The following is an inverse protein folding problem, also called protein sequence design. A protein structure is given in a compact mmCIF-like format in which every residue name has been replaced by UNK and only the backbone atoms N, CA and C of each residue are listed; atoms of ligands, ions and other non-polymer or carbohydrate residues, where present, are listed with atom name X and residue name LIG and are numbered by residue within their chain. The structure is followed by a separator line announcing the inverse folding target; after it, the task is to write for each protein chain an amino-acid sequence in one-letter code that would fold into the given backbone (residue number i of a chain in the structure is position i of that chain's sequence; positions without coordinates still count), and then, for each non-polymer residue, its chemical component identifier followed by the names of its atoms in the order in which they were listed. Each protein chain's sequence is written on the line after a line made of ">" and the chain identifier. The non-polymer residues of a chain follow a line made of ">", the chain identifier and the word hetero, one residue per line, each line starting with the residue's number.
data_IF_128303465316
#
_entry.id   IF_128303465316
#
_cell.length_a   1.000
_cell.length_b   1.000
_cell.length_c   1.000
_cell.angle_alpha   90.00
_cell.angle_beta   90.00
_cell.angle_gamma   90.00
#
_symmetry.space_group_name_H-M   'P 1'
#
loop_
_entity.id
_entity.type
_entity.pdbx_description
1 polymer ?
#
# COMPACT_ATOMS: atom_id res chain seq x y z
N UNK A 1 14.58 -4.51 9.25
CA UNK A 1 13.85 -5.36 9.76
C UNK A 1 12.59 -6.20 8.49
N UNK A 2 12.13 -7.02 8.80
CA UNK A 2 11.11 -7.25 7.31
C UNK A 2 10.09 -6.38 7.72
N UNK A 3 9.78 -5.64 6.36
CA UNK A 3 8.45 -4.70 6.15
C UNK A 3 6.85 -5.01 6.75
N UNK A 4 6.62 -4.72 7.43
CA UNK A 4 5.41 -4.56 8.00
C UNK A 4 4.17 -5.43 6.63
N UNK A 5 3.78 -6.38 6.85
CA UNK A 5 2.49 -6.95 6.33
C UNK A 5 1.35 -5.58 5.99
N UNK A 6 0.97 -5.76 4.42
CA UNK A 6 0.16 -4.18 4.15
C UNK A 6 -0.54 -5.03 3.39
N UNK A 7 -1.83 -4.72 4.16
CA UNK A 7 -3.52 -4.85 4.14
C UNK A 7 -3.65 -3.49 2.92
N UNK A 8 -3.74 -3.95 1.63
CA UNK A 8 -4.37 -2.95 0.95
C UNK A 8 -5.87 -2.89 1.29
N UNK A 9 -6.82 -3.55 1.64
CA UNK A 9 -7.90 -3.42 1.45
C UNK A 9 -9.27 -2.62 1.37
N UNK A 10 -8.80 -1.53 2.22
CA UNK A 10 -9.55 -0.26 2.22
C UNK A 10 -8.45 1.05 2.75
N UNK A 11 -8.08 1.36 1.56
CA UNK A 11 -6.98 2.48 1.19
C UNK A 11 -7.60 4.03 1.20
N UNK A 12 -7.51 4.73 1.98
CA UNK A 12 -7.76 6.28 1.76
C UNK A 12 -6.55 6.89 1.53
N UNK A 13 -6.57 7.45 0.57
CA UNK A 13 -6.02 8.70 -0.13
C UNK A 13 -6.12 10.49 0.25
N UNK A 14 -5.99 11.36 0.91
CA UNK A 14 -6.82 12.26 1.54
C UNK A 14 -6.95 13.28 0.96
N UNK A 15 -7.47 14.41 0.69
CA UNK A 15 -7.79 15.67 0.15
C UNK A 15 -8.25 16.75 1.05
N UNK A 16 -7.43 17.58 1.17
CA UNK A 16 -7.71 18.60 1.98
C UNK A 16 -8.66 19.47 1.82
N UNK A 17 -8.37 19.68 0.23
CA UNK A 17 -9.92 20.89 -0.18
C UNK A 17 -11.27 20.18 0.54
N UNK A 18 -11.42 18.60 0.35
CA UNK A 18 -12.70 17.91 0.09
C UNK A 18 -12.82 17.63 1.82
N UNK A 19 -12.04 17.77 2.68
CA UNK A 19 -12.42 17.98 3.79
C UNK A 19 -12.37 19.18 4.42
N UNK A 20 -12.85 20.13 4.14
CA UNK A 20 -12.82 21.32 4.42
C UNK A 20 -11.46 22.38 5.31
N UNK A 21 -10.14 21.46 5.10
CA UNK A 21 -8.78 22.29 5.11
C UNK A 21 -8.42 20.99 6.37
N UNK A 22 -6.77 20.98 6.90
CA UNK A 22 -5.83 20.03 7.75
C UNK A 22 -7.18 19.67 8.88
N UNK A 23 -7.03 20.41 9.57
CA UNK A 23 -8.25 19.76 10.94
C UNK A 23 -9.53 18.60 9.95
N UNK A 24 -10.12 18.75 9.36
CA UNK A 24 -10.93 18.37 8.88
C UNK A 24 -10.08 16.72 8.34
N UNK A 25 -8.87 16.86 7.48
CA UNK A 25 -8.41 15.97 6.77
C UNK A 25 -8.43 14.46 8.25
N UNK A 26 -7.81 15.33 9.73
CA UNK A 26 -7.43 14.59 10.65
C UNK A 26 -8.58 14.03 10.99
N UNK A 27 -9.52 14.58 11.39
CA UNK A 27 -11.04 13.85 11.74
C UNK A 27 -11.15 13.12 10.85
N UNK A 28 -11.02 13.62 9.42
CA UNK A 28 -11.76 12.29 8.44
C UNK A 28 -11.05 10.70 8.64
N UNK A 29 -9.56 10.94 8.57
CA UNK A 29 -8.76 9.95 9.03
C UNK A 29 -9.11 8.89 9.84
N UNK A 30 -9.24 9.91 11.49
CA UNK A 30 -9.70 9.39 12.58
C UNK A 30 -10.85 8.50 12.37
N UNK A 31 -11.99 9.24 11.94
CA UNK A 31 -13.45 8.60 11.55
C UNK A 31 -13.40 7.05 10.59
N UNK A 32 -12.05 7.33 10.20
CA UNK A 32 -12.10 6.21 8.61
C UNK A 32 -11.54 4.95 9.30
N UNK A 33 -10.23 5.65 9.96
CA UNK A 33 -10.28 4.43 10.79
C UNK A 33 -10.49 3.52 11.71
N UNK A 34 -10.89 4.49 12.46
CA UNK A 34 -12.24 3.59 13.66
C UNK A 34 -13.18 3.39 12.18
N UNK A 35 -13.48 3.35 11.50
CA UNK A 35 -14.21 2.32 10.49
C UNK A 35 -13.98 1.16 9.72
N UNK A 36 -12.87 1.34 9.61
CA UNK A 36 -11.79 -0.03 8.95
C UNK A 36 -11.43 0.31 7.74
N UNK A 37 -10.34 1.36 7.49
CA UNK A 37 -9.41 2.12 6.58
C UNK A 37 -8.26 1.05 7.11
N UNK A 38 -7.87 0.59 6.22
CA UNK A 38 -6.40 -0.09 6.45
C UNK A 38 -5.08 0.56 5.72
N UNK A 39 -4.86 1.56 5.44
CA UNK A 39 -3.73 2.16 4.80
C UNK A 39 -4.11 3.77 4.76
N UNK A 40 -3.53 4.42 4.98
CA UNK A 40 -3.60 6.04 4.81
C UNK A 40 -2.69 6.85 3.60
N UNK A 41 -2.72 7.44 3.26
CA UNK A 41 -1.93 8.06 2.39
C UNK A 41 -2.50 9.81 1.98
N UNK A 42 -0.95 10.57 2.68
CA UNK A 42 -1.31 11.64 3.07
C UNK A 42 -0.80 12.49 1.55
N UNK A 43 -2.07 13.36 0.83
CA UNK A 43 -1.95 13.24 -0.87
C UNK A 43 -2.89 15.45 0.03
N UNK A 44 -1.71 16.15 -0.50
CA UNK A 44 -2.40 17.47 -0.76
C UNK A 44 -1.20 17.91 -1.62
N UNK A 45 -1.39 18.41 -3.09
CA UNK A 45 -0.40 18.64 -3.71
C UNK A 45 0.15 19.84 -3.73
N UNK A 46 -1.13 21.08 -3.35
CA UNK A 46 -0.98 22.29 -2.62
C UNK A 46 -0.30 23.25 -1.66
N UNK A 47 -0.07 22.31 -0.43
CA UNK A 47 -0.09 22.60 0.59
C UNK A 47 1.90 23.01 0.62
N UNK A 48 2.11 24.07 1.05
CA UNK A 48 3.23 24.34 1.34
C UNK A 48 4.22 22.58 2.04
N UNK A 49 5.91 23.17 2.10
CA UNK A 49 6.07 22.17 2.85
C UNK A 49 5.98 22.06 4.25
N UNK A 50 5.95 23.07 5.19
CA UNK A 50 5.71 23.19 6.25
C UNK A 50 4.21 22.79 6.37
N UNK A 51 3.18 23.41 6.24
CA UNK A 51 1.78 22.78 6.23
C UNK A 51 1.84 21.25 6.57
N UNK A 52 2.11 20.78 5.01
CA UNK A 52 2.35 19.77 4.76
C UNK A 52 3.25 18.16 5.87
N UNK A 53 4.44 19.05 6.51
CA UNK A 53 4.56 18.20 7.65
C UNK A 53 3.80 18.13 8.69
N UNK A 54 3.92 19.40 9.02
CA UNK A 54 2.34 19.84 10.48
C UNK A 54 1.19 18.68 10.14
N UNK A 55 0.87 18.43 9.28
CA UNK A 55 -0.50 17.73 8.62
C UNK A 55 -0.10 16.57 8.73
N UNK A 56 1.28 15.62 8.18
CA UNK A 56 1.96 14.68 8.53
C UNK A 56 1.77 14.57 10.12
N UNK A 57 2.93 15.17 10.38
CA UNK A 57 3.38 14.94 11.96
C UNK A 57 1.40 14.66 12.72
N UNK A 58 1.06 15.23 12.08
CA UNK A 58 -0.25 15.08 13.13
C UNK A 58 -1.62 13.97 12.71
N UNK A 59 -0.90 13.21 11.36
CA UNK A 59 -1.96 11.83 10.84
C UNK A 59 -0.91 10.60 11.75
N UNK A 60 0.17 10.96 11.67
CA UNK A 60 1.18 10.09 12.42
C UNK A 60 0.77 10.04 13.82
N UNK A 61 0.95 11.06 14.35
CA UNK A 61 0.41 10.78 15.89
C UNK A 61 -0.91 10.28 16.43
N UNK A 62 -2.06 10.29 15.21
CA UNK A 62 -3.40 10.15 14.87
C UNK A 62 -3.25 8.12 14.77
N UNK A 63 -2.52 8.47 14.04
CA UNK A 63 -2.03 6.45 13.49
C UNK A 63 -1.40 5.94 14.20
N UNK A 64 -0.88 6.18 15.78
CA UNK A 64 0.55 5.81 16.53
C UNK A 64 -0.54 4.47 16.96
N UNK A 65 -0.24 3.33 17.40
CA UNK A 65 -0.97 1.89 18.16
C UNK A 65 -2.12 1.73 17.36
N UNK A 66 -2.66 2.23 16.06
CA UNK A 66 -3.88 1.63 15.25
C UNK A 66 -3.38 0.55 14.47
N UNK A 67 -1.77 0.65 14.35
CA UNK A 67 -1.66 -0.41 13.02
C UNK A 67 -1.68 -0.09 11.23
N UNK A 68 -2.20 0.95 11.15
CA UNK A 68 -2.64 1.70 9.84
C UNK A 68 -0.95 2.26 9.25
N UNK A 69 -0.91 2.10 8.24
CA UNK A 69 -0.14 2.81 8.02
C UNK A 69 -0.06 3.97 7.60
N UNK A 70 0.62 5.04 7.75
CA UNK A 70 0.84 6.31 6.70
C UNK A 70 1.65 6.54 5.75
N UNK A 71 1.50 6.79 4.98
CA UNK A 71 2.29 6.66 3.32
C UNK A 71 2.23 8.09 3.04
N UNK A 72 3.36 8.53 2.57
CA UNK A 72 3.54 9.81 1.82
C UNK A 72 3.60 9.93 0.31
N UNK A 73 2.49 10.71 -0.39
CA UNK A 73 1.91 11.05 -1.52
C UNK A 73 3.70 11.87 -2.25
N UNK A 74 4.00 11.39 -3.32
CA UNK A 74 5.06 12.27 -4.08
C UNK A 74 6.32 12.69 -3.46
N UNK A 75 6.31 13.43 -2.05
CA UNK A 75 7.60 13.75 -1.50
C UNK A 75 7.97 13.06 -0.30
N UNK A 76 8.88 12.03 -1.09
CA UNK A 76 9.55 10.74 -0.65
C UNK A 76 10.52 11.35 0.27
N UNK A 77 11.45 12.39 0.29
CA UNK A 77 12.37 13.17 1.25
C UNK A 77 11.45 13.71 2.55
N UNK A 78 10.31 13.72 3.02
CA UNK A 78 9.60 14.51 3.97
C UNK A 78 9.12 13.08 4.81
N UNK A 79 9.42 11.43 4.35
CA UNK A 79 8.65 10.47 5.02
C UNK A 79 9.16 10.35 6.30
N UNK A 80 10.58 10.71 6.55
CA UNK A 80 11.31 10.22 7.81
C UNK A 80 11.30 11.73 8.87
N UNK A 81 11.10 12.79 8.34
CA UNK A 81 10.34 13.88 9.12
C UNK A 81 9.47 14.26 9.29
N UNK A 82 8.36 13.37 9.20
CA UNK A 82 7.13 13.17 9.51
C UNK A 82 6.74 11.63 10.48
N UNK A 83 7.54 10.99 10.42
CA UNK A 83 7.15 9.61 10.77
C UNK A 83 6.56 8.86 10.38
N UNK A 84 6.52 9.08 9.11
CA UNK A 84 5.61 7.76 7.99
C UNK A 84 6.13 6.55 8.00
N UNK A 85 5.09 5.60 7.32
CA UNK A 85 5.58 4.66 7.16
C UNK A 85 6.40 3.95 5.47
N UNK A 86 6.63 4.92 4.84
CA UNK A 86 6.50 5.02 2.89
C UNK A 86 5.98 6.36 2.45
N UNK A 87 6.19 5.67 1.22
CA UNK A 87 6.03 6.74 0.43
C UNK A 87 5.21 6.10 -0.85
N UNK A 88 4.61 7.04 -1.89
CA UNK A 88 3.29 6.14 -3.01
C UNK A 88 4.14 7.37 -3.95
N UNK A 89 4.53 7.24 -5.31
CA UNK A 89 4.92 7.85 -5.96
C UNK A 89 4.35 7.72 -7.36
N UNK A 90 3.91 8.59 -8.39
CA UNK A 90 3.97 8.36 -9.62
C UNK A 90 4.66 8.42 -10.54
N UNK A 91 4.64 7.86 -12.15
CA UNK A 91 5.30 8.46 -13.14
C UNK A 91 6.09 9.92 -13.93
N UNK A 92 6.20 10.68 -12.66
CA UNK A 92 6.61 11.63 -13.37
C UNK A 92 7.38 12.29 -12.22
N UNK A 93 7.36 11.44 -10.97
CA UNK A 93 8.17 12.37 -10.32
C UNK A 93 9.57 11.86 -9.87
N UNK A 94 10.09 11.06 -8.76
CA UNK A 94 11.29 10.88 -7.94
C UNK A 94 11.35 9.29 -8.87
N UNK A 95 12.60 9.30 -9.46
CA UNK A 95 12.84 7.44 -10.50
C UNK A 95 12.43 6.99 -9.08
N UNK A 96 12.45 6.18 -8.99
CA UNK A 96 12.29 4.37 -8.21
C UNK A 96 13.37 4.06 -7.41
N UNK A 97 14.50 4.15 -7.91
CA UNK A 97 15.54 3.92 -7.82
C UNK A 97 16.09 4.81 -6.46
N UNK A 98 15.90 6.40 -6.76
CA UNK A 98 16.07 7.34 -6.25
C UNK A 98 15.45 7.86 -4.56
N UNK A 99 14.11 6.89 -4.62
CA UNK A 99 12.81 6.94 -3.73
C UNK A 99 13.15 5.93 -3.20
N UNK A 100 13.20 4.75 -3.46
CA UNK A 100 14.45 3.22 -2.42
C UNK A 100 15.22 3.97 -1.62
N UNK A 101 16.18 5.00 -2.60
CA UNK A 101 17.50 4.95 -1.61
C UNK A 101 17.15 6.09 -0.31
N UNK A 102 16.35 6.70 -0.95
CA UNK A 102 15.78 7.95 0.08
C UNK A 102 15.01 7.15 1.07
N UNK A 103 14.44 6.19 0.80
CA UNK A 103 13.42 5.45 2.24
C UNK A 103 14.13 4.41 2.54
N UNK A 104 15.37 3.88 2.76
CA UNK A 104 16.08 3.21 2.72
C UNK A 104 15.37 1.80 2.63
N UNK A 105 15.66 0.31 2.93
CA UNK A 105 15.13 -0.92 2.93
C UNK A 105 14.23 -1.10 3.53
N UNK A 106 13.98 -0.76 4.85
CA UNK A 106 12.40 -0.74 5.54
C UNK A 106 11.70 -0.21 5.00
N UNK A 107 11.40 0.95 4.60
CA UNK A 107 10.13 1.16 4.49
C UNK A 107 8.71 0.84 3.11
N UNK A 108 8.21 1.06 3.28
CA UNK A 108 7.30 0.99 1.85
C UNK A 108 7.04 1.95 0.78
N UNK A 109 7.16 1.00 -0.35
CA UNK A 109 7.16 2.05 -1.65
C UNK A 109 6.31 1.39 -3.10
N UNK A 110 5.26 2.50 -2.91
CA UNK A 110 4.12 2.27 -4.24
C UNK A 110 4.63 2.91 -5.66
N UNK A 111 4.29 2.50 -6.45
CA UNK A 111 3.90 3.08 -7.49
C UNK A 111 2.78 3.15 -8.35
N UNK A 112 2.22 4.14 -8.86
CA UNK A 112 1.22 4.23 -9.54
C UNK A 112 1.81 3.70 -10.81
N UNK A 113 0.40 2.74 -11.48
CA UNK A 113 0.90 2.63 -12.78
C UNK A 113 -1.09 2.40 -13.69
N UNK A 114 -0.86 2.40 -15.05
CA UNK A 114 -2.42 2.54 -16.11
C UNK A 114 -2.05 1.73 -16.98
N UNK A 115 -1.10 0.72 -17.14
CA UNK A 115 -1.06 0.08 -18.34
C UNK A 115 -0.08 -1.31 -17.51
N UNK A 116 -0.18 -2.86 -18.16
CA UNK A 116 0.64 -3.57 -18.25
C UNK A 116 1.76 -3.60 -18.62
N UNK A 117 2.38 -2.46 -19.63
CA UNK A 117 3.81 -2.16 -19.79
C UNK A 117 4.57 -1.65 -18.86
N UNK A 118 3.72 -0.88 -17.80
CA UNK A 118 4.00 0.21 -16.90
C UNK A 118 4.39 -1.40 -15.36
N UNK A 119 3.48 -2.21 -15.55
CA UNK A 119 3.31 -3.06 -14.49
C UNK A 119 5.08 -4.04 -14.54
N UNK A 120 4.95 -4.62 -16.03
CA UNK A 120 6.35 -5.20 -16.57
C UNK A 120 7.84 -4.20 -16.11
N UNK A 121 7.82 -3.37 -16.42
CA UNK A 121 8.45 -2.36 -16.28
C UNK A 121 8.79 -1.95 -14.72
N UNK A 122 8.27 -1.86 -14.24
CA UNK A 122 8.23 -1.54 -12.37
C UNK A 122 8.63 -3.22 -11.80
N UNK A 123 8.48 -4.53 -12.23
CA UNK A 123 8.74 -5.72 -12.15
C UNK A 123 10.55 -6.22 -12.38
N UNK A 124 11.07 -4.96 -13.30
CA UNK A 124 12.34 -5.76 -14.05
C UNK A 124 13.13 -4.89 -13.52
N UNK A 125 12.55 -3.93 -12.02
CA UNK A 125 13.56 -3.24 -11.61
C UNK A 125 14.67 -3.87 -10.57
N UNK A 126 15.97 -4.04 -10.94
CA UNK A 126 16.87 -4.77 -9.95
C UNK A 126 17.28 -4.04 -8.57
N UNK A 127 16.96 -5.15 -7.56
CA UNK A 127 17.53 -5.01 -6.45
C UNK A 127 18.62 -4.13 -5.85
N UNK A 128 19.88 -4.49 -6.97
CA UNK A 128 20.71 -3.58 -7.13
C UNK A 128 20.48 -2.76 -7.75
N UNK A 129 19.79 -1.86 -8.46
CA UNK A 129 20.25 -0.40 -9.38
C UNK A 129 20.08 0.77 -7.99
N UNK A 130 19.69 0.18 -6.66
CA UNK A 130 20.18 0.88 -5.88
C UNK A 130 21.54 1.29 -5.66
N UNK A 131 22.15 0.56 -6.18
CA UNK A 131 23.89 0.48 -5.54
C UNK A 131 24.84 1.53 -6.06
N UNK A 132 24.70 3.02 -6.31
CA UNK A 132 25.28 4.34 -6.33
C UNK A 132 25.89 4.07 -4.68
N UNK A 133 27.65 3.79 -5.14
CA UNK A 133 28.18 3.87 -3.51
C UNK A 133 28.23 5.23 -3.05
N UNK A 134 27.22 4.91 -1.99
CA UNK A 134 27.95 6.05 -0.63
C UNK A 134 28.53 4.98 0.43
N UNK A 135 29.57 5.63 0.54
CA UNK A 135 31.08 4.92 1.53
C UNK A 135 30.08 4.89 2.44
N UNK A 136 28.60 4.91 2.88
CA UNK A 136 27.87 5.01 4.16
C UNK A 136 27.03 4.22 4.34
N UNK A 137 26.28 3.23 2.93
CA UNK A 137 24.90 2.67 2.82
C UNK A 137 25.57 1.03 3.00
N UNK A 138 25.05 0.25 3.91
CA UNK A 138 25.29 -1.46 3.66
C UNK A 138 24.23 -2.19 2.37
N UNK A 139 25.34 -2.91 1.94
CA UNK A 139 25.24 -3.74 1.00
C UNK A 139 23.48 -3.81 -0.15
N UNK A 140 23.55 -4.56 -1.09
CA UNK A 140 22.44 -5.47 -1.62
C UNK A 140 21.33 -5.32 -1.36
N UNK A 141 20.05 -5.10 -1.06
CA UNK A 141 18.57 -4.71 -0.50
C UNK A 141 18.16 -6.10 -0.99
N UNK A 142 17.86 -6.61 -0.21
CA UNK A 142 17.48 -8.38 -0.18
C UNK A 142 15.86 -8.14 -0.41
N UNK A 143 14.97 -7.61 -0.23
CA UNK A 143 13.83 -7.00 -0.91
C UNK A 143 13.32 -6.16 -1.90
N UNK A 144 12.65 -6.60 -2.10
CA UNK A 144 11.93 -5.99 -3.50
C UNK A 144 11.97 -4.53 -3.55
N UNK A 145 12.41 -3.59 -4.81
CA UNK A 145 12.48 -2.19 -4.75
C UNK A 145 10.62 -1.53 -4.11
N UNK A 146 10.12 -2.51 -5.13
CA UNK A 146 8.11 -2.00 -4.57
C UNK A 146 7.47 -2.91 -3.69
N UNK A 147 6.50 -2.26 -3.41
CA UNK A 147 6.06 -2.63 -2.30
C UNK A 147 4.40 -3.33 -2.73
N UNK A 148 4.26 -2.67 -3.25
CA UNK A 148 2.68 -2.35 -4.11
C UNK A 148 2.22 -1.87 -5.06
N UNK A 149 1.68 -1.80 -6.21
CA UNK A 149 0.98 -0.92 -7.34
C UNK A 149 -0.46 -0.44 -7.25
N UNK A 150 -0.16 0.76 -7.31
CA UNK A 150 -1.56 1.57 -7.98
C UNK A 150 -1.78 1.55 -8.73
N UNK A 151 -2.89 0.75 -9.60
CA UNK A 151 -3.66 1.28 -10.91
C UNK A 151 -4.80 1.76 -11.11
N UNK A 152 -4.34 2.68 -11.72
CA UNK A 152 -5.72 3.97 -12.49
C UNK A 152 -5.93 4.12 -13.81
N UNK A 153 -7.06 4.50 -14.08
CA UNK A 153 -7.84 5.29 -13.04
C UNK A 153 -8.68 4.58 -13.74
N UNK A 154 -9.70 3.77 -12.56
CA UNK A 154 -11.07 2.79 -12.78
C UNK A 154 -11.87 3.90 -13.64
N UNK A 155 -12.44 4.64 -13.05
CA UNK A 155 -13.33 6.01 -13.61
C UNK A 155 -12.62 7.14 -13.59
N UNK A 156 -13.26 7.65 -15.26
CA UNK A 156 -13.13 9.18 -14.86
C UNK A 156 -13.49 10.08 -13.28
N UNK A 157 -12.86 10.98 -12.95
CA UNK A 157 -12.56 11.60 -11.81
C UNK A 157 -12.33 13.32 -11.57
N UNK A 158 -13.04 13.98 -10.84
CA UNK A 158 -12.37 15.09 -10.45
C UNK A 158 -11.11 15.58 -9.79
N UNK A 159 -10.65 14.78 -9.07
CA UNK A 159 -9.64 14.50 -8.20
C UNK A 159 -8.41 14.70 -8.72
N UNK A 160 -8.52 13.84 -9.99
CA UNK A 160 -7.07 13.94 -10.89
C UNK A 160 -7.29 14.14 -12.57
N UNK A 161 -7.58 15.02 -12.74
CA UNK A 161 -8.24 15.45 -13.99
C UNK A 161 -7.41 14.41 -14.55
N UNK A 162 -5.94 14.61 -14.94
CA UNK A 162 -5.55 14.62 -16.06
C UNK A 162 -5.34 13.23 -16.52
N UNK A 163 -5.56 12.16 -15.40
CA UNK A 163 -5.23 10.43 -15.08
C UNK A 163 -6.40 10.15 -15.96
N UNK A 164 -7.36 10.58 -16.97
CA UNK A 164 -8.25 10.30 -17.69
C UNK A 164 -9.17 8.64 -17.00
N UNK A 165 -9.49 7.87 -18.06
CA UNK A 165 -10.15 6.67 -17.54
C UNK A 165 -9.65 5.43 -18.23
N UNK A 166 -9.25 4.70 -17.67
CA UNK A 166 -8.69 3.23 -18.34
C UNK A 166 -9.77 2.04 -18.09
N UNK A 167 -10.72 1.99 -17.01
CA UNK A 167 -11.52 0.75 -17.13
C UNK A 167 -11.12 -0.34 -16.66
N UNK A 168 -11.83 -0.94 -16.16
CA UNK A 168 -12.15 -2.43 -15.65
C UNK A 168 -11.23 -3.01 -16.16
N UNK A 169 -11.30 -3.19 -17.39
CA UNK A 169 -9.82 -4.47 -18.27
C UNK A 169 -8.52 -3.94 -18.23
N UNK A 170 -8.16 -2.88 -18.03
CA UNK A 170 -6.99 -2.29 -17.70
C UNK A 170 -6.41 -2.75 -16.63
N UNK A 171 -7.47 -1.95 -15.75
CA UNK A 171 -6.99 -2.69 -14.28
C UNK A 171 -6.46 -4.29 -13.84
N UNK A 172 -7.67 -4.88 -14.72
CA UNK A 172 -7.83 -6.61 -14.68
C UNK A 172 -6.01 -7.01 -14.99
N UNK A 173 -5.78 -6.04 -16.65
CA UNK A 173 -4.72 -6.51 -17.31
C UNK A 173 -3.49 -6.21 -16.10
N UNK A 174 -3.61 -4.86 -15.49
CA UNK A 174 -2.19 -4.64 -14.98
C UNK A 174 -2.29 -5.93 -13.68
N UNK A 175 -3.42 -5.97 -12.72
CA UNK A 175 -3.29 -7.21 -11.61
C UNK A 175 -3.06 -8.49 -11.88
N UNK A 176 -3.01 -9.17 -13.48
CA UNK A 176 -2.71 -10.67 -14.23
C UNK A 176 -1.05 -10.25 -14.30
N UNK A 177 -0.80 -9.32 -14.62
CA UNK A 177 0.44 -8.95 -15.05
C UNK A 177 1.66 -8.36 -13.85
N UNK A 178 1.05 -8.54 -12.35
CA UNK A 178 1.63 -7.93 -11.69
C UNK A 178 2.19 -8.70 -10.42
N UNK A 179 3.24 -9.39 -10.32
CA UNK A 179 3.73 -10.25 -9.55
C UNK A 179 4.03 -9.44 -7.69
N UNK A 180 3.22 -8.08 -7.37
CA UNK A 180 3.30 -7.53 -6.43
C UNK A 180 1.41 -6.73 -6.37
N UNK A 181 1.47 -7.09 -4.85
CA UNK A 181 -0.31 -6.73 -4.44
C UNK A 181 -0.23 -5.14 -5.18
N UNK A 182 -1.61 -5.02 -6.10
CA UNK A 182 -2.59 -4.34 -6.89
C UNK A 182 -3.69 -3.74 -5.92
N UNK A 183 -3.52 -1.98 -5.71
CA UNK A 183 -4.72 -1.08 -5.72
C UNK A 183 -5.38 -0.87 -6.78
N UNK A 184 -6.54 -0.77 -6.84
CA UNK A 184 -7.34 0.11 -7.91
C UNK A 184 -7.81 1.27 -7.43
N UNK A 185 -7.39 2.41 -8.08
CA UNK A 185 -7.65 3.61 -7.50
C UNK A 185 -8.45 4.58 -9.00
N UNK A 186 -9.00 5.85 -8.47
CA UNK A 186 -9.66 6.99 -9.77
C UNK A 186 -11.28 6.04 -9.69
N UNK A 187 -11.87 7.33 -9.06
CA UNK A 187 -13.46 7.19 -8.53
C UNK A 187 -14.28 5.65 -8.35
N UNK A 188 -13.40 4.53 -7.55
CA UNK A 188 -13.27 3.47 -7.19
C UNK A 188 -14.60 3.88 -6.09
N UNK A 189 -15.83 2.88 -6.06
CA UNK A 189 -17.06 2.66 -5.20
C UNK A 189 -17.30 0.98 -4.55
N UNK A 190 -17.79 1.55 -3.42
CA UNK A 190 -18.58 0.66 -3.03
C UNK A 190 -19.31 -0.47 -3.99
N UNK A 191 -19.79 -0.46 -4.89
CA UNK A 191 -20.04 -0.91 -5.90
C UNK A 191 -19.61 -1.87 -6.50
N UNK A 192 -18.09 -1.34 -7.20
CA UNK A 192 -16.95 -1.90 -7.75
C UNK A 192 -16.61 -2.70 -7.15
N UNK A 193 -16.71 -3.23 -5.77
CA UNK A 193 -15.77 -4.15 -5.04
C UNK A 193 -16.21 -5.65 -4.86
N UNK A 194 -17.06 -5.82 -6.07
CA UNK A 194 -17.46 -7.42 -6.20
C UNK A 194 -16.51 -7.48 -7.79
N UNK A 195 -16.76 -6.38 -8.49
CA UNK A 195 -15.61 -6.53 -10.35
C UNK A 195 -14.12 -6.50 -9.61
N UNK A 196 -13.63 -5.73 -8.84
CA UNK A 196 -12.12 -6.16 -8.49
C UNK A 196 -11.60 -7.17 -7.79
N UNK A 197 -12.75 -7.48 -6.77
CA UNK A 197 -12.12 -8.87 -6.12
C UNK A 197 -12.00 -10.28 -6.96
N UNK A 198 -13.11 -10.53 -8.13
CA UNK A 198 -13.15 -11.37 -9.13
C UNK A 198 -12.26 -11.33 -10.44
N UNK A 199 -11.30 -10.01 -10.38
CA UNK A 199 -9.86 -9.45 -11.44
C UNK A 199 -9.26 -9.39 -10.77
N UNK A 200 -8.80 -10.43 -9.26
CA UNK A 200 -7.64 -10.39 -8.75
C UNK A 200 -7.11 -8.96 -8.08
N UNK A 201 -7.29 -7.78 -7.48
CA UNK A 201 -7.24 -6.58 -7.40
C UNK A 201 -7.35 -7.23 -5.82
N UNK A 202 -6.31 -6.49 -5.01
CA UNK A 202 -5.93 -6.86 -3.83
C UNK A 202 -6.49 -5.79 -2.97
N UNK A 203 -7.38 -4.33 -3.32
CA UNK A 203 -7.40 -3.23 -2.49
C UNK A 203 -8.49 -2.43 -3.04
N UNK A 204 -9.08 -1.61 -2.51
CA UNK A 204 -9.94 -0.28 -3.65
C UNK A 204 -9.28 1.14 -2.61
N UNK A 205 -8.49 1.60 -3.35
CA UNK A 205 -8.11 3.29 -3.04
C UNK A 205 -9.11 3.85 -3.08
N UNK A 206 -9.34 5.04 -2.35
CA UNK A 206 -10.64 5.98 -2.82
C UNK A 206 -9.98 7.32 -2.06
N UNK A 207 -10.73 8.45 -3.03
CA UNK A 207 -10.45 9.94 -2.08
C UNK A 207 -11.85 10.33 -1.71
N UNK A 208 -12.45 10.78 -2.60
CA UNK A 208 -14.35 11.67 -2.24
C UNK A 208 -15.25 10.25 -1.77
N UNK A 209 -14.89 8.60 -2.33
CA UNK A 209 -15.85 8.03 -1.57
C UNK A 209 -16.10 8.30 0.14
N UNK A 210 -15.26 8.73 0.37
CA UNK A 210 -14.71 9.19 2.20
C UNK A 210 -14.84 10.60 2.41
N UNK A 211 -13.29 11.14 1.68
CA UNK A 211 -13.19 12.80 2.08
C UNK A 211 -14.96 13.45 1.31
N UNK A 212 -15.01 14.45 2.14
CA UNK A 212 -15.97 15.28 2.43
C UNK A 212 -17.15 14.47 2.24
N UNK A 213 -17.15 13.15 2.22
CA UNK A 213 -19.08 12.62 2.79
C UNK A 213 -19.54 13.28 4.08
N UNK A 214 -20.71 13.32 4.11
CA UNK A 214 -21.27 13.90 5.65
C UNK A 214 -20.94 13.16 6.67
N UNK A 215 -21.13 11.66 6.88
CA UNK A 215 -21.02 10.58 7.52
C UNK A 215 -19.70 9.54 6.87
N UNK A 216 -18.32 10.02 7.29
CA UNK A 216 -17.02 9.39 7.07
C UNK A 216 -17.41 7.98 7.51
N UNK A 217 -17.79 7.59 8.62
CA UNK A 217 -18.20 6.56 9.68
C UNK A 217 -18.98 5.48 8.05
N UNK A 218 -19.93 6.05 7.84
CA UNK A 218 -20.96 5.18 7.19
C UNK A 218 -20.31 4.85 6.39
N UNK A 219 -19.54 5.84 5.07
CA UNK A 219 -19.26 5.78 4.15
C UNK A 219 -18.30 4.62 4.01
N UNK A 220 -17.06 4.74 5.40
CA UNK A 220 -16.05 3.85 5.11
C UNK A 220 -16.64 2.63 5.48
N UNK A 221 -17.28 1.91 6.47
CA UNK A 221 -18.37 0.88 6.69
C UNK A 221 -19.24 0.56 5.30
N UNK A 222 -19.34 0.78 4.71
CA UNK A 222 -20.07 0.72 3.24
C UNK A 222 -19.00 -0.41 2.48
N UNK A 223 -17.73 0.94 2.19
CA UNK A 223 -16.83 0.18 1.75
C UNK A 223 -15.89 -0.86 2.06
N UNK A 224 -16.14 -1.00 3.27
CA UNK A 224 -15.21 -2.41 4.08
C UNK A 224 -16.11 -3.61 3.95
N UNK A 225 -17.67 -3.56 4.37
CA UNK A 225 -18.60 -4.35 4.07
C UNK A 225 -18.20 -4.83 2.52
N UNK A 226 -18.33 -4.36 1.65
CA UNK A 226 -18.53 -4.36 0.06
C UNK A 226 -17.12 -5.18 -0.29
N UNK A 227 -16.06 -4.80 0.12
CA UNK A 227 -15.10 -5.44 0.26
C UNK A 227 -15.13 -7.02 0.52
N UNK A 228 -15.44 -6.85 2.00
CA UNK A 228 -15.31 -8.23 2.46
C UNK A 228 -16.19 -9.30 2.31
N UNK A 229 -17.71 -8.80 1.58
CA UNK A 229 -18.45 -9.46 1.19
C UNK A 229 -18.53 -10.11 -0.40
N UNK A 230 -17.28 -9.22 -1.22
CA UNK A 230 -16.54 -9.53 -2.39
C UNK A 230 -15.98 -11.18 -2.58
N UNK A 231 -16.44 -11.83 -2.85
CA UNK A 231 -15.95 -13.24 -3.36
C UNK A 231 -14.32 -13.44 -4.26
N UNK A 232 -12.84 -13.64 -3.97
CA UNK A 232 -12.22 -13.70 -4.96
C UNK A 232 -12.79 -14.62 -6.27
N UNK A 233 -12.26 -14.11 -7.28
CA UNK A 233 -12.75 -15.42 -8.82
C UNK A 233 -12.60 -16.01 -8.39
N UNK A 234 -13.08 -17.27 -9.01
CA UNK A 234 -13.29 -18.99 -9.34
C UNK A 234 -12.92 -18.75 -10.79
N UNK A 235 -11.81 -18.95 -11.30
CA UNK A 235 -11.34 -19.29 -12.24
C UNK A 235 -9.86 -18.06 -13.14
N UNK A 236 -8.99 -18.84 -13.63
CA UNK A 236 -8.62 -19.58 -14.63
C UNK A 236 -7.12 -20.38 -14.11
N UNK A 237 -7.09 -21.44 -15.06
CA UNK A 237 -5.86 -22.31 -14.83
C UNK A 237 -4.72 -21.64 -15.46
N UNK A 238 -4.41 -20.11 -14.73
CA UNK A 238 -3.07 -19.45 -14.72
C UNK A 238 -2.77 -19.24 -13.11
N UNK A 239 -1.91 -19.85 -12.49
CA UNK A 239 -1.48 -19.84 -11.07
C UNK A 239 -1.17 -18.67 -10.94
N UNK A 240 -1.40 -17.69 -10.47
CA UNK A 240 -1.00 -16.53 -10.34
C UNK A 240 1.07 -16.64 -9.93
N UNK A 241 1.32 -16.11 -10.63
CA UNK A 241 3.02 -15.93 -9.47
C UNK A 241 3.18 -15.91 -8.12
N UNK A 242 3.53 -16.54 -7.07
CA UNK A 242 3.41 -16.66 -5.61
C UNK A 242 3.60 -15.33 -5.39
N UNK A 243 2.40 -14.64 -4.93
CA UNK A 243 2.09 -13.46 -4.70
C UNK A 243 3.35 -13.33 -3.49
N UNK A 244 4.47 -12.35 -3.00
CA UNK A 244 5.07 -12.71 -1.62
C UNK A 244 3.80 -12.16 -0.69
N UNK A 245 2.80 -12.75 0.22
CA UNK A 245 2.32 -11.86 1.07
C UNK A 245 2.84 -12.67 2.42
N UNK A 246 3.39 -12.12 3.29
CA UNK A 246 4.17 -12.05 4.41
C UNK A 246 2.79 -12.32 5.34
N UNK A 247 2.21 -13.39 5.40
CA UNK A 247 0.72 -13.99 5.91
C UNK A 247 1.88 -14.47 7.50
N UNK A 248 1.82 -13.32 8.51
CA UNK A 248 2.58 -14.33 9.56
C UNK A 248 0.57 -15.15 10.11
N UNK A 249 1.01 -16.47 9.75
CA UNK A 249 0.21 -17.04 10.20
C UNK A 249 0.76 -17.11 11.93
N UNK A 250 -0.22 -16.54 12.74
CA UNK A 250 -0.67 -16.74 14.34
C UNK A 250 -0.52 -17.75 14.64
N UNK A 251 0.23 -18.31 15.11
CA UNK A 251 -0.01 -19.74 15.63
C UNK A 251 -0.35 -19.78 17.75
N UNK A 252 -1.07 -20.26 17.62
CA UNK A 252 -1.94 -20.78 19.03
C UNK A 252 -1.04 -20.53 19.61
N UNK A 253 -0.81 -19.70 20.89
CA UNK A 253 0.06 -20.02 22.10
C UNK A 253 -0.62 -21.15 22.70
N UNK A 254 0.46 -22.00 23.09
CA UNK A 254 -0.26 -23.37 23.79
C UNK A 254 0.39 -24.56 23.46
N UNK A 255 1.78 -24.73 23.33
CA UNK A 255 1.93 -25.97 23.34
C UNK A 255 3.06 -26.16 24.09
N UNK A 256 3.00 -26.90 25.55
CA UNK A 256 4.57 -27.28 26.28
C UNK A 256 6.08 -28.08 25.23
N UNK A 257 6.90 -27.62 25.91
CA UNK A 257 7.98 -27.84 25.36
C UNK A 257 8.33 -29.24 26.07
N UNK A 258 8.04 -30.51 24.92
CA UNK A 258 8.60 -31.68 25.44
C UNK A 258 10.42 -31.71 25.02
N UNK A 259 11.09 -32.42 26.20
CA UNK A 259 12.25 -32.29 26.46
C UNK A 259 12.67 -33.06 25.18
N UNK A 260 13.66 -32.99 24.34
CA UNK A 260 14.72 -33.58 23.58
C UNK A 260 15.59 -34.06 24.03
N UNK A 261 15.83 -35.76 24.35
CA UNK A 261 17.19 -35.86 24.88
C UNK A 261 17.38 -36.65 24.08
N UNK A 262 18.95 -35.79 23.59
CA UNK A 262 19.66 -36.53 22.12
C UNK A 262 19.92 -37.87 22.36
N UNK A 263 20.28 -38.84 21.51
CA UNK A 263 21.06 -39.73 21.72
C UNK A 263 22.50 -39.89 21.82
N UNK A 264 23.36 -40.78 22.44
CA UNK A 264 24.59 -40.57 22.95
C UNK A 264 24.89 -41.28 22.00
N UNK A 265 26.83 -40.99 21.17
CA UNK A 265 27.30 -41.79 20.09
C UNK A 265 27.30 -43.30 20.44
N UNK A 266 27.39 -44.33 19.42
CA UNK A 266 28.01 -45.79 19.54
C UNK A 266 29.32 -45.56 19.30
N UNK A 267 30.34 -46.39 20.63
CA UNK A 267 31.71 -46.90 20.33
C UNK A 267 31.68 -47.97 19.04
N UNK A 268 32.20 -47.74 18.30
CA UNK A 268 32.94 -49.13 17.05
C UNK A 268 33.94 -49.47 17.70
N UNK A 269 33.39 -51.02 18.19
CA UNK A 269 34.74 -51.97 18.50
C UNK A 269 35.10 -52.48 16.99
N UNK A 270 36.66 -52.39 16.61
CA UNK A 270 37.27 -53.69 15.91
C UNK A 270 38.22 -52.43 14.75
#
# INVERSE_FOLDING_TARGET
>A
MPRPPLDLSVYLVTDTALCGGPDGVVTTVRDAVAAGVTVVQLRDPDASEADFIALGRALASELAGTGVPLIVNDRVHLVDVIGAHGAHVGQGDLSIAEARRLLGPDKLLGLSVSSPAQVAAASRIPSSMTDTPCESAPGPIEHGVLDYLGAQSLHATGTKPEAGEVGLNVIAACAAASPLPVVAIGGVKASDAADLRRVGIDGMAVVSAICGQPDVTAATRALVQAWANAQPGVNSTVTPPPRHVNVLLTRPEGAEEGSYTAPRPVQEDR
#
